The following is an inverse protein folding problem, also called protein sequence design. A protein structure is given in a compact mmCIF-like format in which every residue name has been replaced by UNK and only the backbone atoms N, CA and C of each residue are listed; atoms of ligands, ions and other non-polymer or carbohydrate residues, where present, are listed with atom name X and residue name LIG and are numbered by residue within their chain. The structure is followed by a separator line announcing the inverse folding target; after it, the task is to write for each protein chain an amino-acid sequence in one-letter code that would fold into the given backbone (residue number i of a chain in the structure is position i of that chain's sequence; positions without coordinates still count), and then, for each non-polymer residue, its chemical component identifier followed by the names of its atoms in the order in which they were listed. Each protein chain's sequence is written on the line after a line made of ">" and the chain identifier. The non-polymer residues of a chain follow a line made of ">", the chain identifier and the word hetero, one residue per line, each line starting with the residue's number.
data_IF_854813740445
#
_entry.id   IF_854813740445
#
_cell.length_a   1.000
_cell.length_b   1.000
_cell.length_c   1.000
_cell.angle_alpha   90.00
_cell.angle_beta   90.00
_cell.angle_gamma   90.00
#
_symmetry.space_group_name_H-M   'P 1'
#
loop_
_entity.id
_entity.type
_entity.pdbx_description
1 polymer ?
#
# COMPACT_ATOMS: atom_id res chain seq x y z
N UNK A 1 7.62 -43.52 13.35
CA UNK A 1 7.31 -42.59 12.13
C UNK A 1 6.14 -41.82 11.58
N UNK A 2 5.36 -40.70 11.49
CA UNK A 2 4.06 -41.08 10.93
C UNK A 2 4.06 -39.02 10.75
N UNK A 3 4.71 -38.85 9.01
CA UNK A 3 4.25 -37.73 8.79
C UNK A 3 2.93 -36.62 8.95
N UNK A 4 3.74 -35.46 9.45
CA UNK A 4 2.42 -34.87 9.45
C UNK A 4 2.65 -33.62 7.78
N UNK A 5 1.45 -33.91 7.68
CA UNK A 5 0.74 -33.02 6.60
C UNK A 5 1.10 -31.78 6.89
N UNK A 6 1.86 -31.15 6.11
CA UNK A 6 1.76 -29.72 6.26
C UNK A 6 0.25 -29.21 5.20
N UNK A 7 -0.38 -28.32 6.19
CA UNK A 7 -1.17 -27.63 5.64
C UNK A 7 -0.66 -26.21 4.36
N UNK A 8 -1.22 -26.99 3.70
CA UNK A 8 -0.92 -25.62 2.56
C UNK A 8 -1.29 -24.28 2.56
N UNK A 9 -0.96 -22.88 3.30
CA UNK A 9 -1.45 -21.72 3.67
C UNK A 9 -1.01 -21.13 1.97
N UNK A 10 -2.07 -20.78 1.84
CA UNK A 10 -2.14 -19.47 0.37
C UNK A 10 -1.89 -18.08 0.92
N UNK A 11 -0.99 -17.95 0.06
CA UNK A 11 -0.17 -16.40 0.67
C UNK A 11 -1.50 -15.02 -0.55
N UNK A 12 -1.18 -14.03 1.15
CA UNK A 12 -2.17 -12.46 0.28
C UNK A 12 -0.66 -11.94 0.03
N UNK A 13 -0.64 -11.22 -1.21
CA UNK A 13 -0.85 -9.49 -1.27
C UNK A 13 -2.24 -9.66 -2.09
N UNK A 14 -2.79 -8.97 -2.50
CA UNK A 14 -3.93 -8.04 -3.38
C UNK A 14 -4.97 -9.17 -2.79
N UNK A 15 -5.17 -10.15 -2.11
CA UNK A 15 -6.87 -10.87 -2.49
C UNK A 15 -8.02 -10.06 -1.46
N UNK A 16 -9.34 -10.29 -1.92
CA UNK A 16 -10.62 -10.88 -0.49
C UNK A 16 -9.89 -12.23 -0.28
N UNK A 17 -9.82 -12.78 1.14
CA UNK A 17 -9.70 -14.02 0.86
C UNK A 17 -11.51 -15.06 1.21
N UNK A 18 -11.68 -15.41 0.37
CA UNK A 18 -12.90 -16.35 1.19
C UNK A 18 -11.83 -17.70 1.52
N UNK A 19 -12.66 -18.31 2.44
CA UNK A 19 -12.29 -20.01 2.61
C UNK A 19 -12.02 -20.49 1.13
N UNK A 20 -11.44 -21.74 1.29
CA UNK A 20 -10.72 -22.47 0.47
C UNK A 20 -11.87 -23.01 -0.25
N UNK A 21 -12.51 -23.49 0.61
CA UNK A 21 -14.62 -23.80 0.25
C UNK A 21 -15.39 -23.13 -0.57
N UNK A 22 -15.10 -21.89 -0.25
CA UNK A 22 -16.09 -20.64 -0.84
C UNK A 22 -15.89 -19.79 -2.03
N UNK A 23 -14.67 -20.50 -2.73
CA UNK A 23 -14.01 -19.52 -3.60
C UNK A 23 -14.82 -19.61 -5.05
N UNK A 24 -15.01 -18.45 -5.95
CA UNK A 24 -15.79 -19.01 -6.90
C UNK A 24 -14.95 -18.72 -8.39
N UNK A 25 -15.21 -19.34 -9.00
CA UNK A 25 -14.71 -20.02 -10.10
C UNK A 25 -14.08 -19.15 -11.11
N UNK A 26 -14.49 -17.47 -10.78
CA UNK A 26 -13.59 -16.27 -11.35
C UNK A 26 -11.96 -16.11 -10.91
N UNK A 27 -11.07 -17.02 -9.26
CA UNK A 27 -10.63 -17.58 -8.54
C UNK A 27 -9.19 -17.40 -9.69
N UNK A 28 -9.26 -18.39 -10.78
CA UNK A 28 -8.12 -19.00 -11.62
C UNK A 28 -7.46 -17.95 -12.36
N UNK A 29 -8.07 -17.18 -13.17
CA UNK A 29 -7.63 -15.69 -13.54
C UNK A 29 -6.71 -15.00 -12.43
N UNK A 30 -6.90 -14.36 -10.92
CA UNK A 30 -6.68 -14.03 -9.94
C UNK A 30 -5.06 -15.02 -9.67
N UNK A 31 -5.13 -16.19 -9.90
CA UNK A 31 -3.95 -16.85 -9.48
C UNK A 31 -2.92 -17.13 -10.31
N UNK A 32 -3.27 -16.81 -11.90
CA UNK A 32 -2.00 -16.33 -12.96
C UNK A 32 -1.36 -15.19 -12.38
N UNK A 33 -2.49 -13.95 -12.14
CA UNK A 33 -2.03 -12.51 -11.84
C UNK A 33 -0.80 -12.72 -10.44
N UNK A 34 -0.71 -13.37 -9.48
CA UNK A 34 0.17 -14.13 -8.93
C UNK A 34 1.47 -14.24 -9.19
N UNK A 35 1.47 -14.90 -10.15
CA UNK A 35 3.03 -15.18 -10.75
C UNK A 35 3.65 -14.19 -11.53
N UNK A 36 2.85 -12.74 -12.27
CA UNK A 36 3.97 -11.74 -12.38
C UNK A 36 3.86 -10.95 -11.25
N UNK A 37 3.42 -10.60 -10.11
CA UNK A 37 3.51 -10.15 -8.82
C UNK A 37 5.40 -9.79 -8.86
N UNK A 38 6.02 -10.79 -8.97
CA UNK A 38 7.53 -10.80 -9.12
C UNK A 38 8.00 -9.90 -10.15
N UNK A 39 7.42 -9.66 -11.00
CA UNK A 39 8.12 -8.66 -12.24
C UNK A 39 7.89 -7.03 -11.96
N UNK A 40 6.41 -6.39 -11.26
CA UNK A 40 6.15 -5.74 -10.99
C UNK A 40 7.25 -4.84 -9.49
N UNK A 41 6.76 -5.30 -8.47
CA UNK A 41 7.83 -5.21 -7.86
C UNK A 41 8.86 -4.39 -7.15
N UNK A 42 9.60 -5.07 -8.37
CA UNK A 42 11.79 -4.44 -8.65
C UNK A 42 11.23 -2.99 -9.33
N UNK A 43 9.90 -3.09 -10.06
CA UNK A 43 9.53 -1.64 -11.14
C UNK A 43 9.19 -0.41 -10.16
N UNK A 44 8.64 -1.45 -8.80
CA UNK A 44 8.05 -0.13 -7.92
C UNK A 44 8.80 1.19 -7.59
N UNK A 45 8.18 2.44 -7.56
CA UNK A 45 8.84 3.56 -7.73
C UNK A 45 9.33 3.54 -6.51
N UNK A 46 10.59 4.47 -6.80
CA UNK A 46 11.34 4.77 -4.98
C UNK A 46 11.08 6.13 -4.91
N UNK A 47 11.45 6.55 -3.21
CA UNK A 47 11.63 7.89 -2.63
C UNK A 47 11.75 8.96 -3.65
N UNK A 48 12.00 9.79 -4.45
CA UNK A 48 12.32 10.78 -5.20
C UNK A 48 11.91 10.84 -6.83
N UNK A 49 10.53 9.67 -7.07
CA UNK A 49 10.06 9.32 -7.81
C UNK A 49 9.68 10.11 -8.67
N UNK A 50 10.08 10.57 -10.22
CA UNK A 50 9.56 11.38 -10.98
C UNK A 50 7.59 10.93 -11.37
N UNK A 51 6.90 11.95 -11.55
CA UNK A 51 5.47 11.68 -12.23
C UNK A 51 5.42 10.65 -13.12
N UNK A 52 6.11 10.50 -14.28
CA UNK A 52 6.72 9.61 -15.13
C UNK A 52 6.98 8.19 -14.67
N UNK A 53 7.61 8.87 -13.49
CA UNK A 53 7.93 6.79 -13.09
C UNK A 53 6.80 6.53 -12.09
N UNK A 54 5.88 7.70 -11.85
CA UNK A 54 4.60 6.97 -11.19
C UNK A 54 3.40 6.58 -12.28
N UNK A 55 3.76 6.84 -13.18
CA UNK A 55 2.51 6.72 -14.36
C UNK A 55 3.03 5.80 -14.91
N UNK A 56 4.10 5.40 -15.75
CA UNK A 56 4.84 3.94 -15.73
C UNK A 56 4.15 3.04 -14.87
N UNK A 57 4.79 3.08 -13.64
CA UNK A 57 3.83 2.05 -13.01
C UNK A 57 2.73 1.65 -12.91
N UNK A 58 1.78 2.98 -12.91
CA UNK A 58 0.45 2.72 -13.32
C UNK A 58 -0.23 1.39 -14.16
N UNK A 59 0.78 2.34 -15.37
CA UNK A 59 0.53 1.34 -16.34
C UNK A 59 0.68 0.44 -16.74
N UNK A 60 1.93 -0.36 -16.02
CA UNK A 60 2.39 -1.78 -15.92
C UNK A 60 1.57 -2.66 -15.08
N UNK A 61 1.16 -1.66 -13.85
CA UNK A 61 0.39 -2.56 -12.57
C UNK A 61 -1.21 -2.87 -13.81
N UNK A 62 -1.81 -1.76 -14.33
CA UNK A 62 -2.68 -2.39 -15.53
C UNK A 62 -2.83 -3.31 -16.49
N UNK A 63 -1.60 -3.42 -17.08
CA UNK A 63 -1.27 -4.24 -17.73
C UNK A 63 -1.03 -5.63 -17.29
N UNK A 64 -0.65 -6.02 -16.05
CA UNK A 64 -0.14 -7.21 -15.44
C UNK A 64 -1.44 -7.31 -14.30
N UNK A 65 -2.56 -6.79 -14.09
CA UNK A 65 -3.59 -6.73 -13.04
C UNK A 65 -3.18 -6.65 -11.66
N UNK A 66 -2.27 -6.22 -11.64
CA UNK A 66 -1.63 -5.66 -9.96
C UNK A 66 -2.76 -5.03 -9.20
N UNK A 67 -2.04 -5.07 -7.92
CA UNK A 67 -3.62 -4.41 -7.07
C UNK A 67 -3.21 -4.47 -5.81
N UNK A 68 -1.64 -4.31 -4.98
CA UNK A 68 -1.72 -3.82 -3.96
C UNK A 68 -1.67 -2.51 -3.90
N UNK A 69 -1.28 -2.16 -2.44
CA UNK A 69 -1.75 -0.48 -2.05
C UNK A 69 -0.64 0.54 -3.02
N UNK A 70 0.50 -0.01 -3.39
CA UNK A 70 1.30 0.70 -3.91
C UNK A 70 0.56 0.75 -5.49
N UNK A 71 0.52 0.19 -6.52
CA UNK A 71 0.09 -0.17 -7.13
C UNK A 71 -1.64 0.81 -7.84
N UNK A 72 -2.33 0.24 -6.61
CA UNK A 72 -3.66 0.97 -6.88
C UNK A 72 -3.26 2.77 -6.62
N UNK A 73 -2.66 2.86 -5.86
CA UNK A 73 -2.40 4.52 -5.62
C UNK A 73 -1.68 5.18 -6.77
N UNK A 74 -0.80 4.35 -7.33
CA UNK A 74 -0.24 4.87 -8.55
C UNK A 74 -1.21 4.76 -9.85
N UNK A 75 -2.31 4.32 -9.66
CA UNK A 75 -3.66 4.23 -10.47
C UNK A 75 -4.30 5.25 -10.64
N UNK A 76 -4.59 5.05 -9.11
CA UNK A 76 -5.02 6.65 -8.88
C UNK A 76 -4.60 8.29 -9.04
N UNK A 77 -3.26 7.97 -9.23
CA UNK A 77 -2.71 9.41 -9.18
C UNK A 77 -2.41 9.69 -10.75
N UNK A 78 -2.53 8.35 -11.25
CA UNK A 78 -2.48 9.13 -12.90
C UNK A 78 -3.96 9.23 -13.49
N UNK A 79 -5.06 8.61 -13.24
CA UNK A 79 -5.96 8.66 -13.44
C UNK A 79 -6.43 10.46 -12.87
N UNK A 80 -5.93 10.77 -11.60
CA UNK A 80 -6.26 12.15 -11.01
C UNK A 80 -5.44 13.22 -11.88
N UNK A 81 -4.30 13.15 -12.45
CA UNK A 81 -3.23 13.72 -13.59
C UNK A 81 -4.12 14.05 -14.86
N UNK A 82 -5.08 12.50 -15.10
CA UNK A 82 -6.21 13.31 -16.74
C UNK A 82 -7.10 13.70 -16.41
N UNK A 83 -7.56 13.58 -15.20
CA UNK A 83 -8.89 14.30 -14.64
C UNK A 83 -8.99 15.50 -13.54
N UNK A 84 -8.42 16.25 -13.07
CA UNK A 84 -7.76 17.12 -12.33
C UNK A 84 -7.57 18.41 -13.21
N UNK A 85 -9.09 19.00 -13.04
CA UNK A 85 -9.42 20.65 -12.94
C UNK A 85 -8.40 21.37 -11.49
N UNK A 86 -7.18 21.55 -11.77
CA UNK A 86 -6.08 22.52 -10.78
C UNK A 86 -6.21 21.98 -9.13
N UNK A 87 -6.59 21.04 -8.60
CA UNK A 87 -6.71 20.58 -7.04
C UNK A 87 -4.88 19.91 -6.83
N UNK A 88 -4.83 20.32 -5.67
CA UNK A 88 -2.97 19.62 -5.47
C UNK A 88 -3.06 18.52 -4.64
N UNK A 89 -2.80 17.36 -5.49
CA UNK A 89 -2.87 15.78 -4.44
C UNK A 89 -1.19 15.33 -5.01
N UNK A 90 -1.05 14.40 -3.51
CA UNK A 90 0.51 13.41 -3.74
C UNK A 90 0.10 12.17 -3.43
N UNK A 91 1.25 11.59 -3.75
CA UNK A 91 1.05 10.15 -3.73
C UNK A 91 1.48 10.11 -2.13
N UNK A 92 1.29 9.24 -1.13
CA UNK A 92 2.06 9.37 -0.09
C UNK A 92 2.16 8.06 0.07
N UNK A 93 3.02 7.66 1.21
CA UNK A 93 3.23 6.15 2.12
C UNK A 93 3.48 6.34 3.74
N UNK A 94 3.27 4.73 4.11
CA UNK A 94 3.65 5.23 5.53
C UNK A 94 5.28 4.50 5.36
N UNK A 95 6.01 5.12 5.74
CA UNK A 95 7.05 4.74 6.39
C UNK A 95 7.54 4.22 7.49
N UNK A 96 8.48 3.67 7.53
CA UNK A 96 8.77 2.37 8.61
C UNK A 96 8.07 2.90 10.31
N UNK A 97 7.62 1.93 10.78
CA UNK A 97 7.55 0.36 10.64
C UNK A 97 6.34 -0.14 9.62
N UNK A 98 5.23 1.06 8.63
CA UNK A 98 4.22 1.06 7.90
C UNK A 98 5.24 0.66 6.49
N UNK A 99 3.98 0.32 5.73
CA UNK A 99 4.44 0.27 4.53
C UNK A 99 3.00 0.56 2.90
N UNK A 100 2.29 1.07 3.89
CA UNK A 100 1.09 1.51 3.10
C UNK A 100 1.21 2.80 2.20
N UNK A 101 0.12 2.74 1.13
CA UNK A 101 0.56 4.05 0.25
C UNK A 101 -1.19 3.91 -0.13
N UNK A 102 -1.08 5.41 -0.62
CA UNK A 102 -2.56 5.99 -0.64
C UNK A 102 -2.18 7.57 -1.30
N UNK A 103 -3.45 8.33 -1.83
CA UNK A 103 -3.39 9.43 -2.27
C UNK A 103 -4.22 10.48 -1.18
N UNK A 104 -3.46 11.79 -1.13
CA UNK A 104 -3.90 12.76 -0.53
C UNK A 104 -4.10 13.25 -1.61
N UNK A 105 -5.43 14.58 -1.47
CA UNK A 105 -5.92 15.16 -2.14
C UNK A 105 -6.31 16.55 -1.43
N UNK A 106 -5.81 18.07 -1.68
CA UNK A 106 -6.51 19.14 -1.34
C UNK A 106 -5.03 19.49 0.04
N UNK A 107 -4.25 18.63 0.07
CA UNK A 107 -3.09 18.78 1.39
C UNK A 107 -1.95 19.47 0.74
N UNK A 108 -2.04 20.50 1.38
CA UNK A 108 -0.25 21.72 0.93
C UNK A 108 0.96 20.16 1.09
N UNK A 109 1.78 20.28 -0.10
CA UNK A 109 3.16 19.24 -0.21
C UNK A 109 4.02 19.95 0.70
N UNK A 110 4.49 19.34 1.49
CA UNK A 110 5.20 19.25 2.70
C UNK A 110 6.53 19.74 2.00
N UNK A 111 6.96 21.39 2.54
CA UNK A 111 8.62 21.48 2.43
C UNK A 111 9.75 20.15 2.00
N UNK A 112 10.04 19.47 3.16
CA UNK A 112 11.09 18.86 3.77
C UNK A 112 10.47 16.85 2.88
N UNK A 113 9.17 17.15 1.94
CA UNK A 113 8.55 15.37 1.89
C UNK A 113 8.15 15.10 2.88
N UNK A 114 7.82 15.15 4.54
CA UNK A 114 7.35 14.61 5.45
C UNK A 114 6.26 15.58 5.96
N UNK A 115 5.03 14.38 5.42
CA UNK A 115 3.92 15.23 6.21
C UNK A 115 3.82 15.20 7.87
N UNK A 116 2.86 16.09 8.31
CA UNK A 116 2.55 15.38 10.24
C UNK A 116 1.96 14.21 10.45
N UNK A 117 2.39 14.02 11.49
CA UNK A 117 2.68 12.62 12.07
C UNK A 117 0.76 12.55 12.36
N UNK A 118 0.10 13.46 12.93
CA UNK A 118 -1.40 13.30 13.35
C UNK A 118 -1.92 13.70 11.93
N UNK A 119 -2.73 13.07 11.46
CA UNK A 119 -3.61 13.20 10.46
C UNK A 119 -5.01 13.98 11.03
N UNK A 120 -4.72 14.47 12.36
CA UNK A 120 -5.50 15.97 13.01
C UNK A 120 -4.92 17.21 12.71
N UNK A 121 -3.91 17.45 12.50
CA UNK A 121 -2.55 18.20 12.03
C UNK A 121 -2.64 18.64 10.09
N UNK A 122 -3.28 17.63 9.53
CA UNK A 122 -4.05 18.27 8.01
C UNK A 122 -4.79 18.85 7.82
N UNK A 123 -4.69 20.03 6.50
CA UNK A 123 -5.49 20.87 6.21
C UNK A 123 -6.35 20.53 6.30
N UNK A 124 -8.01 21.11 6.84
CA UNK A 124 -9.19 21.00 6.81
C UNK A 124 -10.00 20.93 5.33
N UNK A 125 -9.14 21.24 4.54
CA UNK A 125 -9.73 20.46 3.00
C UNK A 125 -9.11 19.67 2.47
N UNK A 126 -8.16 19.11 3.24
CA UNK A 126 -7.73 17.81 3.00
C UNK A 126 -8.64 16.48 2.89
N UNK A 127 -8.63 15.36 1.96
CA UNK A 127 -9.35 14.13 1.43
C UNK A 127 -7.74 13.16 1.18
N UNK A 128 -8.07 11.85 1.81
CA UNK A 128 -7.45 10.88 1.52
C UNK A 128 -8.34 10.03 0.32
N UNK A 129 -7.59 9.78 -0.66
CA UNK A 129 -8.08 8.80 -1.65
C UNK A 129 -7.27 7.13 -1.14
N UNK A 130 -7.80 6.21 -0.70
CA UNK A 130 -7.47 4.83 -0.71
C UNK A 130 -8.36 3.94 -1.22
N UNK A 131 -7.58 3.27 -2.41
CA UNK A 131 -8.38 2.56 -3.66
C UNK A 131 -8.27 0.90 -2.62
N UNK A 132 -7.21 0.95 -2.30
CA UNK A 132 -7.02 -0.38 -1.55
C UNK A 132 -7.95 -0.95 -0.61
N UNK A 133 -7.79 0.08 0.63
CA UNK A 133 -8.96 -0.08 1.69
C UNK A 133 -10.32 0.23 0.63
N UNK A 134 -10.71 0.94 0.05
CA UNK A 134 -11.59 1.34 -0.65
C UNK A 134 -12.38 2.25 0.10
N UNK A 135 -11.67 3.54 0.59
CA UNK A 135 -12.16 4.63 1.63
C UNK A 135 -11.73 5.44 0.86
N UNK A 136 -12.46 6.53 0.88
CA UNK A 136 -12.40 8.24 0.14
C UNK A 136 -13.11 9.11 1.92
N UNK A 137 -12.65 9.84 2.40
CA UNK A 137 -12.62 10.55 3.91
C UNK A 137 -11.89 12.11 4.01
N UNK A 138 -12.33 12.41 5.16
CA UNK A 138 -11.73 13.86 5.11
C UNK A 138 -10.29 12.98 5.94
N UNK A 139 -8.98 14.11 5.85
CA UNK A 139 -7.97 13.30 6.04
C UNK A 139 -7.58 13.36 7.64
N UNK A 140 -8.53 14.13 8.60
CA UNK A 140 -8.48 14.21 9.59
C UNK A 140 -9.33 12.84 10.58
N UNK A 141 -10.05 12.45 9.59
CA UNK A 141 -10.85 11.02 9.54
C UNK A 141 -10.33 9.91 9.33
N UNK A 142 -9.27 10.13 8.71
CA UNK A 142 -8.62 8.58 8.10
C UNK A 142 -8.19 7.74 9.42
N UNK A 143 -7.91 7.58 9.85
CA UNK A 143 -7.75 7.26 11.37
C UNK A 143 -9.17 5.83 11.61
N UNK A 144 -9.46 7.03 12.00
CA UNK A 144 -11.31 6.22 12.44
C UNK A 144 -11.89 4.90 11.05
N UNK A 145 -11.99 5.94 9.73
CA UNK A 145 -12.15 5.11 9.13
C UNK A 145 -11.26 3.78 8.67
N UNK A 146 -10.04 3.92 8.63
CA UNK A 146 -9.42 2.88 8.53
C UNK A 146 -9.70 1.85 9.91
N UNK A 147 -9.59 1.82 10.91
CA UNK A 147 -9.54 1.05 11.50
C UNK A 147 -10.84 0.35 11.82
N UNK A 148 -12.13 1.15 11.83
CA UNK A 148 -13.19 0.60 10.79
C UNK A 148 -13.18 -0.57 10.05
N UNK A 149 -12.32 -0.54 9.10
CA UNK A 149 -12.02 -1.27 8.44
C UNK A 149 -11.38 -2.44 8.12
N UNK A 150 -10.44 -2.19 9.38
CA UNK A 150 -9.49 -3.17 9.78
C UNK A 150 -10.47 -4.20 10.84
N UNK A 151 -11.35 -3.64 11.58
CA UNK A 151 -12.00 -4.65 12.69
C UNK A 151 -13.20 -5.21 11.14
N UNK A 152 -13.85 -4.76 10.59
CA UNK A 152 -14.35 -5.35 9.23
C UNK A 152 -14.16 -6.64 8.57
N UNK A 153 -12.65 -6.03 8.47
CA UNK A 153 -12.05 -7.20 7.64
C UNK A 153 -11.83 -8.39 8.19
N UNK A 154 -11.63 -8.31 9.90
CA UNK A 154 -11.36 -9.23 10.96
C UNK A 154 -12.02 -9.58 11.32
N UNK A 155 -13.54 -9.21 11.77
CA UNK A 155 -14.69 -10.08 11.61
C UNK A 155 -15.06 -10.81 10.25
N UNK A 156 -14.96 -10.44 9.31
CA UNK A 156 -14.95 -11.27 7.86
C UNK A 156 -13.42 -12.49 7.80
N UNK A 157 -12.69 -12.45 8.72
CA UNK A 157 -11.67 -13.49 8.62
C UNK A 157 -10.76 -12.87 7.87
N UNK A 158 -10.95 -11.78 7.03
CA UNK A 158 -9.35 -11.34 6.21
C UNK A 158 -8.29 -11.02 7.32
N UNK A 159 -7.12 -11.81 6.63
CA UNK A 159 -5.92 -11.75 7.00
C UNK A 159 -4.84 -11.10 5.43
N UNK A 160 -3.64 -10.07 6.55
CA UNK A 160 -3.08 -9.48 5.53
C UNK A 160 -1.92 -9.48 5.72
N UNK A 161 -1.02 -9.29 4.81
CA UNK A 161 0.64 -9.68 4.82
C UNK A 161 1.19 -8.72 5.16
N UNK A 162 2.09 -8.80 6.37
CA UNK A 162 3.48 -8.01 7.04
C UNK A 162 4.67 -8.30 6.84
N UNK A 163 5.20 -7.02 6.14
CA UNK A 163 6.69 -7.74 6.06
C UNK A 163 7.82 -8.55 7.47
N UNK A 164 7.88 -9.49 6.60
CA UNK A 164 8.42 -10.41 7.82
C UNK A 164 10.76 -9.69 8.37
N UNK A 165 11.22 -10.44 9.37
CA UNK A 165 12.39 -9.98 9.41
C UNK A 165 13.35 -10.21 8.23
N UNK A 166 13.02 -11.15 7.88
CA UNK A 166 13.79 -11.74 7.12
C UNK A 166 13.34 -11.26 5.46
N UNK A 167 13.74 -11.07 4.30
CA UNK A 167 14.04 -10.36 3.18
C UNK A 167 13.20 -11.48 2.47
N UNK A 168 12.11 -10.75 1.46
CA UNK A 168 10.69 -11.71 0.83
C UNK A 168 10.47 -12.54 1.75
N UNK A 169 10.10 -12.82 3.67
CA UNK A 169 9.11 -13.35 3.51
C UNK A 169 8.24 -12.31 4.49
N UNK A 170 6.85 -13.08 4.56
CA UNK A 170 5.39 -11.70 4.62
C UNK A 170 5.42 -12.95 5.61
N UNK A 171 5.06 -12.46 6.91
CA UNK A 171 3.74 -13.02 8.08
C UNK A 171 2.39 -12.91 7.93
N UNK A 172 1.36 -13.30 7.65
CA UNK A 172 0.15 -13.22 7.42
C UNK A 172 -0.73 -13.20 9.02
N UNK A 173 -0.81 -12.05 9.29
CA UNK A 173 -1.65 -11.33 10.01
C UNK A 173 -3.01 -11.14 10.32
N UNK A 174 -3.55 -11.12 11.50
CA UNK A 174 -5.24 -10.28 11.64
C UNK A 174 -5.23 -9.49 11.50
N UNK A 175 -6.35 -8.49 10.36
CA UNK A 175 -6.39 -7.30 9.75
C UNK A 175 -6.27 -6.24 11.03
N UNK A 176 -6.67 -6.42 12.23
CA UNK A 176 -5.97 -5.92 13.33
C UNK A 176 -5.11 -6.04 14.12
N UNK A 177 -4.12 -6.78 13.50
CA UNK A 177 -2.48 -6.26 14.03
C UNK A 177 -2.15 -5.10 14.06
N UNK A 178 -1.10 -4.88 15.50
CA UNK A 178 -0.84 -3.42 15.67
C UNK A 178 0.11 -2.42 14.33
N UNK A 179 0.65 -3.12 13.80
CA UNK A 179 1.06 -2.60 12.19
C UNK A 179 0.20 -2.63 11.17
N UNK A 180 -0.67 -3.03 10.98
CA UNK A 180 -2.04 -2.62 10.16
C UNK A 180 -2.73 -1.87 10.62
N UNK A 181 -3.28 -2.10 12.19
CA UNK A 181 -4.45 -1.35 13.04
C UNK A 181 -3.82 -0.01 13.01
N UNK A 182 -2.84 0.47 13.99
CA UNK A 182 -2.40 1.56 13.99
C UNK A 182 -1.05 2.25 13.39
N UNK A 183 -1.41 1.31 11.98
CA UNK A 183 -0.54 2.51 11.17
C UNK A 183 -0.64 3.91 10.46
N UNK A 184 -2.38 4.18 10.32
CA UNK A 184 -2.22 5.67 10.19
C UNK A 184 -1.57 7.07 11.48
N UNK A 185 -1.78 6.36 12.88
CA UNK A 185 -1.42 7.03 13.76
C UNK A 185 0.08 7.07 14.14
N UNK A 186 0.56 5.89 14.28
CA UNK A 186 2.01 5.58 14.52
C UNK A 186 3.04 6.06 13.32
N UNK A 187 2.95 5.67 11.99
CA UNK A 187 3.62 6.03 11.03
C UNK A 187 4.17 7.40 10.40
N UNK A 188 5.43 7.66 10.19
CA UNK A 188 5.22 9.37 9.34
C UNK A 188 4.65 9.35 8.25
N UNK A 189 4.08 9.70 7.19
CA UNK A 189 3.93 10.10 6.06
C UNK A 189 5.03 11.21 5.12
N UNK A 190 5.16 10.29 4.20
CA UNK A 190 6.27 11.26 3.49
C UNK A 190 5.46 10.89 1.80
N UNK A 191 5.87 11.93 1.08
CA UNK A 191 5.56 12.37 -0.11
C UNK A 191 6.25 11.30 -0.92
N UNK A 192 6.19 10.63 -1.83
CA UNK A 192 6.94 9.83 -2.52
C UNK A 192 7.35 10.22 -3.65
N UNK A 193 7.41 11.73 -4.10
CA UNK A 193 7.88 12.54 -5.08
C UNK A 193 9.16 12.92 -4.29
N UNK A 194 9.15 13.41 -3.03
CA UNK A 194 10.47 13.77 -2.26
C UNK A 194 12.03 13.46 -2.69
N UNK A 195 12.56 14.09 -3.42
CA UNK A 195 13.89 14.05 -3.10
C UNK A 195 14.80 14.24 -2.04
N UNK A 196 15.19 13.30 -1.16
CA UNK A 196 15.99 13.64 -0.25
C UNK A 196 17.42 14.65 -0.84
N UNK A 197 17.54 16.00 -0.64
CA UNK A 197 18.79 16.42 -0.61
C UNK A 197 20.04 15.23 0.01
N UNK A 198 20.87 15.28 -0.93
CA UNK A 198 22.12 14.30 -0.88
C UNK A 198 22.94 13.86 0.96
N UNK A 199 22.05 13.01 1.00
CA UNK A 199 22.75 11.82 2.52
C UNK A 199 21.08 11.46 2.64
N UNK A 200 20.83 10.06 1.76
CA UNK A 200 20.05 9.08 1.81
C UNK A 200 19.82 9.42 3.48
N UNK A 201 18.63 9.67 4.59
CA UNK A 201 17.89 9.28 4.90
C UNK A 201 18.26 7.69 5.32
N UNK A 202 18.37 6.91 6.14
CA UNK A 202 18.88 5.35 5.88
C UNK A 202 17.31 4.69 6.01
N UNK A 203 16.24 4.98 5.24
CA UNK A 203 15.39 4.01 4.73
C UNK A 203 16.06 2.49 5.45
N UNK A 204 15.47 1.76 6.47
CA UNK A 204 15.52 0.58 6.61
C UNK A 204 15.34 -0.28 5.37
N UNK A 205 16.81 -0.93 4.96
CA UNK A 205 16.54 -1.01 3.61
C UNK A 205 15.13 -2.04 2.71
N UNK A 206 14.74 -1.93 2.19
CA UNK A 206 14.31 -3.39 1.45
C UNK A 206 15.70 -3.95 0.79
N UNK A 207 15.91 -4.67 1.96
CA UNK A 207 16.83 -5.53 1.36
C UNK A 207 16.14 -6.95 0.43
N UNK A 208 16.48 -6.94 -0.67
CA UNK A 208 15.61 -7.47 -1.18
C UNK A 208 16.26 -7.56 -2.84
N UNK A 209 16.53 -6.45 -3.05
CA UNK A 209 17.82 -7.01 -4.50
C UNK A 209 18.86 -7.78 -4.18
N UNK A 210 18.78 -9.16 -4.89
CA UNK A 210 19.74 -9.95 -5.06
C UNK A 210 20.50 -9.40 -6.51
N UNK A 211 21.47 -9.12 -6.46
CA UNK A 211 22.43 -8.81 -7.78
C UNK A 211 23.32 -10.05 -7.52
N UNK A 212 23.52 -10.87 -9.29
CA UNK A 212 24.77 -11.65 -9.48
C UNK A 212 25.38 -10.42 -9.83
#
# INVERSE_FOLDING_TARGET
>A
MRYARAKTGAYKTANKFFNEKDAPASFKRRYEASLYRGSIEREAPKLGATVDDIVRYAQRAMEVQAGNCGELAAIAYAYLLESAEASSFDYVIFASPGDHAFISIGQPLPVNGVYPISFGDWHDGAYICDPWANLACPAQEYPQYWQAKMRKWAMAGKRLGKPGDDVGKSTIVEATDAYWYDAPTMCNKISFMYKTGGKAAKTSRCNGCVIL
#
